data_IF_557605651307
#
_entry.id   IF_557605651307
#
_cell.length_a   1.000
_cell.length_b   1.000
_cell.length_c   1.000
_cell.angle_alpha   90.00
_cell.angle_beta   90.00
_cell.angle_gamma   90.00
#
_symmetry.space_group_name_H-M   'P 1'
#
loop_
_entity.id
_entity.type
_entity.pdbx_description
1 polymer ?
#
# COMPACT_ATOMS: atom_id res chain seq x y z
N UNK A 1 24.93 2.13 10.09
CA UNK A 1 24.58 2.53 8.97
C UNK A 1 24.20 1.65 7.91
N UNK A 2 22.93 1.59 7.25
CA UNK A 2 22.33 0.03 6.59
C UNK A 2 22.22 0.97 5.35
N UNK A 3 21.91 0.62 3.72
CA UNK A 3 21.57 1.47 2.87
C UNK A 3 20.11 1.23 2.71
N UNK A 4 19.92 2.72 2.37
CA UNK A 4 18.45 3.03 1.80
C UNK A 4 18.54 2.82 -0.08
N UNK A 5 17.70 2.35 -0.51
CA UNK A 5 17.00 1.93 -1.88
C UNK A 5 16.19 2.39 -2.35
N UNK A 6 15.76 3.72 -3.04
CA UNK A 6 14.99 4.48 -3.41
C UNK A 6 14.68 4.12 -5.34
N UNK A 7 13.57 3.73 -5.19
CA UNK A 7 12.89 3.34 -6.77
C UNK A 7 11.96 4.39 -7.26
N UNK A 8 12.43 5.35 -7.67
CA UNK A 8 11.23 6.22 -8.70
C UNK A 8 10.84 5.43 -9.58
N UNK A 9 9.06 5.61 -9.58
CA UNK A 9 8.57 5.31 -10.41
C UNK A 9 7.93 6.37 -11.36
N UNK A 10 7.93 6.74 -12.46
CA UNK A 10 6.98 8.01 -13.02
C UNK A 10 5.87 7.56 -13.67
N UNK A 11 4.79 8.35 -13.38
CA UNK A 11 3.64 8.15 -13.53
C UNK A 11 2.72 9.03 -14.37
N UNK A 12 2.43 8.78 -15.54
CA UNK A 12 1.54 9.59 -16.43
C UNK A 12 0.30 10.48 -15.68
N UNK A 13 0.50 11.69 -15.94
CA UNK A 13 -0.87 12.27 -15.34
C UNK A 13 -2.07 11.97 -15.67
N UNK A 14 -2.32 11.34 -16.50
CA UNK A 14 -3.71 10.79 -16.99
C UNK A 14 -3.97 9.50 -16.50
N UNK A 15 -2.71 9.05 -16.06
CA UNK A 15 -3.56 7.53 -15.17
C UNK A 15 -4.53 7.77 -13.81
N UNK A 16 -4.99 7.34 -13.49
CA UNK A 16 -5.74 6.95 -12.12
C UNK A 16 -5.29 6.11 -11.18
N UNK A 17 -4.46 5.33 -11.65
CA UNK A 17 -3.75 3.96 -10.79
C UNK A 17 -2.08 3.48 -11.49
N UNK A 18 -1.74 2.79 -10.36
CA UNK A 18 -0.74 2.05 -10.75
C UNK A 18 -0.37 0.56 -9.89
N UNK A 19 -0.07 0.02 -10.83
CA UNK A 19 0.54 -1.64 -10.60
C UNK A 19 2.45 -1.35 -10.38
N UNK A 20 2.63 -2.02 -9.21
CA UNK A 20 4.16 -2.03 -9.16
C UNK A 20 4.36 -2.99 -8.64
N UNK A 21 5.19 -4.12 -9.42
CA UNK A 21 6.20 -5.54 -8.91
C UNK A 21 6.96 -5.72 -8.49
N UNK A 22 7.07 -6.00 -7.49
CA UNK A 22 8.73 -6.30 -6.33
C UNK A 22 8.00 -8.34 -6.58
N UNK A 23 9.46 -8.47 -7.64
CA UNK A 23 9.75 -9.63 -7.78
C UNK A 23 10.05 -10.74 -6.78
N UNK A 24 9.72 -11.58 -6.37
CA UNK A 24 10.33 -12.80 -5.55
C UNK A 24 11.99 -12.74 -5.42
N UNK A 25 12.46 -12.89 -6.67
CA UNK A 25 14.35 -12.60 -6.81
C UNK A 25 14.60 -11.66 -5.88
N UNK A 26 13.95 -10.52 -6.07
CA UNK A 26 14.16 -8.92 -6.19
C UNK A 26 14.26 -8.90 -4.74
N UNK A 27 13.01 -9.23 -3.84
CA UNK A 27 12.82 -9.25 -2.55
C UNK A 27 13.75 -9.56 -1.92
N UNK A 28 14.21 -11.22 -2.62
CA UNK A 28 14.84 -12.36 -1.88
C UNK A 28 16.49 -11.35 -1.69
N UNK A 29 16.92 -10.92 -2.54
CA UNK A 29 18.20 -9.44 -2.44
C UNK A 29 18.31 -8.89 -2.11
N UNK A 30 17.10 -8.07 -1.70
CA UNK A 30 16.77 -6.80 -0.86
C UNK A 30 17.05 -7.41 1.01
N UNK A 31 16.82 -8.60 1.11
CA UNK A 31 16.47 -9.49 2.40
C UNK A 31 17.90 -9.81 2.17
N UNK A 32 18.61 -10.47 1.73
CA UNK A 32 19.99 -10.92 1.81
C UNK A 32 21.12 -10.02 1.66
N UNK A 33 21.28 -8.64 0.88
CA UNK A 33 21.54 -7.56 0.94
C UNK A 33 21.35 -6.59 1.86
N UNK A 34 20.95 -6.64 3.41
CA UNK A 34 20.41 -5.71 4.43
C UNK A 34 19.91 -4.62 4.46
N UNK A 35 19.15 -4.58 3.67
CA UNK A 35 18.66 -2.84 2.74
C UNK A 35 18.40 -2.44 4.11
N UNK A 36 18.23 -1.57 4.92
CA UNK A 36 18.20 -0.82 6.00
C UNK A 36 16.78 -0.73 5.63
N UNK A 37 16.48 0.13 3.97
CA UNK A 37 15.04 0.83 3.72
C UNK A 37 15.06 0.32 2.75
N UNK A 38 13.75 0.28 1.77
CA UNK A 38 13.39 -0.16 0.59
C UNK A 38 12.30 1.13 0.48
N UNK A 39 12.18 1.90 -0.48
CA UNK A 39 11.28 3.10 -0.90
C UNK A 39 10.56 2.99 -2.49
N UNK A 40 9.14 2.94 -2.67
CA UNK A 40 9.39 3.01 -3.59
C UNK A 40 8.06 4.29 -4.14
N UNK A 41 9.38 5.96 -4.58
CA UNK A 41 8.50 6.71 -4.94
C UNK A 41 7.64 6.53 -6.19
N UNK A 42 6.37 6.72 -5.44
CA UNK A 42 5.16 6.71 -6.95
C UNK A 42 4.80 7.63 -7.63
N UNK A 43 6.15 8.70 -7.52
CA UNK A 43 5.44 10.32 -8.02
C UNK A 43 4.63 10.65 -7.06
N UNK A 44 3.75 11.80 -7.92
CA UNK A 44 2.69 12.48 -6.91
C UNK A 44 1.36 11.67 -6.31
N UNK A 45 1.72 10.30 -6.90
CA UNK A 45 0.64 9.58 -6.06
C UNK A 45 1.27 9.67 -4.33
N UNK A 46 2.09 8.72 -4.06
CA UNK A 46 2.17 8.35 -3.01
C UNK A 46 3.90 7.68 -3.08
N UNK A 47 4.47 7.83 -1.37
CA UNK A 47 5.57 6.69 -1.49
C UNK A 47 5.20 5.80 -0.42
N UNK A 48 5.84 4.79 -1.00
CA UNK A 48 5.75 3.72 -0.02
C UNK A 48 7.25 3.19 0.79
N UNK A 49 7.76 3.13 1.76
CA UNK A 49 8.80 2.94 2.50
C UNK A 49 8.39 1.62 3.22
N UNK A 50 9.65 0.83 2.82
CA UNK A 50 9.45 -0.73 3.81
C UNK A 50 10.69 -1.00 4.27
N UNK A 51 10.78 -1.27 5.80
CA UNK A 51 11.66 -1.73 6.66
C UNK A 51 12.33 -2.98 6.21
N UNK A 52 13.48 -3.40 6.80
CA UNK A 52 14.36 -4.60 6.16
C UNK A 52 13.57 -5.64 6.96
N UNK A 53 12.71 -5.40 8.65
CA UNK A 53 11.58 -5.75 9.07
C UNK A 53 10.45 -6.34 8.15
N UNK A 54 10.03 -5.41 7.77
CA UNK A 54 8.95 -5.64 6.55
C UNK A 54 8.83 -6.61 5.22
N UNK A 55 10.31 -6.15 4.91
CA UNK A 55 10.93 -6.82 3.42
C UNK A 55 11.36 -8.97 4.53
N UNK A 56 11.94 -8.71 5.09
CA UNK A 56 11.99 -10.35 5.84
C UNK A 56 10.73 -10.73 6.02
N UNK A 57 9.75 -10.59 6.69
CA UNK A 57 8.57 -10.44 7.16
C UNK A 57 7.32 -11.02 5.68
N UNK A 58 7.55 -10.39 4.59
CA UNK A 58 7.06 -10.83 3.86
C UNK A 58 7.68 -11.93 2.65
N UNK A 59 9.17 -11.71 2.78
CA UNK A 59 9.69 -12.79 2.03
C UNK A 59 9.71 -14.21 2.99
N UNK A 60 9.11 -14.05 4.17
CA UNK A 60 8.90 -15.66 4.88
C UNK A 60 7.61 -16.04 4.15
N UNK A 61 6.39 -14.95 4.51
CA UNK A 61 5.11 -15.54 4.32
C UNK A 61 4.60 -15.69 2.56
N UNK A 62 5.51 -15.33 1.78
CA UNK A 62 5.05 -15.33 0.69
C UNK A 62 5.98 -16.40 -0.30
N UNK A 63 6.06 -16.45 -1.32
CA UNK A 63 6.73 -17.36 -2.31
C UNK A 63 6.30 -16.94 -3.69
N UNK A 64 5.58 -15.81 -3.79
CA UNK A 64 5.44 -15.26 -5.38
C UNK A 64 5.85 -13.33 -5.01
N UNK A 65 5.65 -13.13 -6.53
CA UNK A 65 5.90 -11.99 -6.87
C UNK A 65 4.74 -11.05 -5.70
N UNK A 66 5.50 -9.99 -5.10
CA UNK A 66 4.21 -9.18 -4.27
C UNK A 66 3.85 -7.61 -5.28
N UNK A 67 2.63 -7.07 -5.57
CA UNK A 67 1.95 -6.59 -6.46
C UNK A 67 1.56 -5.30 -5.12
N UNK A 68 1.80 -3.93 -5.42
CA UNK A 68 1.09 -3.20 -4.95
C UNK A 68 0.17 -2.19 -6.23
N UNK A 69 -0.75 -2.41 -5.65
CA UNK A 69 -1.56 -1.44 -6.59
C UNK A 69 -2.19 -0.26 -5.76
N UNK A 70 -2.32 0.49 -6.20
CA UNK A 70 -3.05 2.27 -5.54
C UNK A 70 -3.72 2.86 -6.89
N UNK A 71 -4.96 2.99 -6.53
CA UNK A 71 -5.97 3.59 -7.51
C UNK A 71 -6.31 4.85 -6.89
N UNK A 72 -6.29 5.50 -7.12
CA UNK A 72 -7.18 6.87 -6.81
C UNK A 72 -8.60 6.58 -7.13
N UNK A 73 -9.33 7.31 -6.47
CA UNK A 73 -10.85 6.90 -6.01
C UNK A 73 -12.05 7.97 -5.54
N UNK A 74 -13.14 7.86 -5.46
CA UNK A 74 -13.84 9.18 -4.55
C UNK A 74 -14.36 8.45 -4.16
N UNK A 75 -15.02 8.66 -2.76
CA UNK A 75 -15.64 8.34 -1.48
C UNK A 75 -17.14 8.30 -1.95
N UNK A 76 -18.19 7.73 -1.96
CA UNK A 76 -19.28 7.50 -1.78
C UNK A 76 -20.22 8.15 -0.34
N UNK A 77 -19.80 7.41 0.79
CA UNK A 77 -20.15 7.66 1.75
C UNK A 77 -20.50 9.00 2.34
N UNK A 78 -21.27 9.19 3.13
CA UNK A 78 -21.87 10.64 3.35
C UNK A 78 -20.25 10.84 4.81
N UNK A 79 -20.14 10.24 5.82
CA UNK A 79 -19.21 9.94 6.59
C UNK A 79 -17.82 10.02 6.29
N UNK A 80 -17.59 9.28 5.10
CA UNK A 80 -15.86 9.65 4.54
C UNK A 80 -16.05 10.90 3.89
N UNK A 81 -16.76 11.33 3.29
CA UNK A 81 -16.89 13.00 2.45
C UNK A 81 -17.01 13.97 3.72
N UNK A 82 -17.63 13.47 4.68
CA UNK A 82 -17.03 14.13 6.00
C UNK A 82 -16.12 14.46 6.76
N UNK A 83 -15.22 13.65 6.64
CA UNK A 83 -13.78 13.08 6.91
C UNK A 83 -12.33 13.69 6.19
N UNK A 84 -12.40 13.33 4.72
CA UNK A 84 -12.02 13.45 3.78
C UNK A 84 -12.87 14.54 2.61
N UNK A 85 -12.35 15.84 2.91
CA UNK A 85 -13.03 16.59 2.73
C UNK A 85 -12.61 17.06 1.18
N UNK A 86 -11.09 16.76 0.57
CA UNK A 86 -11.07 16.70 -0.98
C UNK A 86 -9.60 15.50 -1.43
N UNK A 87 -9.45 15.06 -2.24
CA UNK A 87 -8.70 14.55 -3.32
C UNK A 87 -6.93 14.82 -2.33
N UNK A 88 -5.90 13.55 -2.22
CA UNK A 88 -6.36 12.73 -3.34
C UNK A 88 -6.71 11.32 -2.17
N UNK A 89 -7.69 10.25 -2.54
CA UNK A 89 -8.03 9.36 -1.85
C UNK A 89 -7.77 8.01 -2.92
N UNK A 90 -7.17 6.99 -1.73
CA UNK A 90 -6.45 5.80 -2.40
C UNK A 90 -6.98 4.59 -1.99
N UNK A 91 -7.38 3.37 -3.43
CA UNK A 91 -7.54 2.22 -2.61
C UNK A 91 -6.40 1.88 -3.14
N UNK A 92 -5.51 1.42 -1.81
CA UNK A 92 -4.31 0.84 -1.51
C UNK A 92 -4.32 -0.74 -1.37
N UNK A 93 -3.67 -2.15 -1.72
CA UNK A 93 -3.96 -2.86 -1.83
C UNK A 93 -2.54 -3.61 -2.39
N UNK A 94 -2.53 -4.76 -1.31
CA UNK A 94 -1.22 -5.65 -1.46
C UNK A 94 -1.68 -7.51 -2.15
N UNK A 95 -1.07 -7.50 -2.93
CA UNK A 95 -1.18 -9.06 -3.80
C UNK A 95 -0.24 -10.04 -3.98
N UNK A 96 -0.03 -11.12 -3.51
CA UNK A 96 0.82 -12.26 -3.79
C UNK A 96 0.08 -12.65 -5.13
N UNK A 97 1.27 -12.65 -6.21
CA UNK A 97 0.90 -13.07 -7.47
C UNK A 97 2.20 -14.72 -7.46
N UNK A 98 1.62 -15.55 -7.38
CA UNK A 98 2.02 -16.81 -7.94
C UNK A 98 1.65 -17.25 -9.82
N UNK A 99 2.52 -17.85 -10.15
CA UNK A 99 2.53 -18.54 -11.59
C UNK A 99 2.30 -20.26 -10.82
N UNK A 100 1.48 -21.02 -11.37
CA UNK A 100 0.79 -21.80 -10.54
C UNK A 100 0.90 -22.77 -12.21
N UNK A 101 2.14 -23.95 -12.14
CA UNK A 101 2.02 -24.85 -12.86
C UNK A 101 1.00 -26.03 -13.20
N UNK A 102 0.36 -26.28 -13.99
CA UNK A 102 -0.87 -26.90 -14.07
C UNK A 102 -0.35 -27.99 -13.82
N UNK A 103 -0.54 -28.90 -13.04
CA UNK A 103 -0.54 -30.33 -13.17
C UNK A 103 -1.38 -30.89 -14.05
N UNK A 104 -0.38 -31.61 -15.12
CA UNK A 104 -1.07 -32.40 -16.15
C UNK A 104 -1.65 -33.56 -15.62
N UNK A 105 -3.36 -33.09 -15.45
CA UNK A 105 -4.48 -34.73 -15.61
C UNK A 105 -4.05 -35.15 -16.49
N UNK A 106 -3.87 -36.10 -16.89
CA UNK A 106 -3.51 -37.54 -17.46
C UNK A 106 -4.64 -37.87 -17.89
N UNK A 107 -5.53 -37.94 -18.80
CA UNK A 107 -6.53 -38.75 -19.36
C UNK A 107 -5.89 -39.00 -20.57
N UNK A 108 -5.46 -39.82 -20.68
CA UNK A 108 -5.02 -40.99 -22.27
C UNK A 108 -6.56 -40.63 -22.93
N UNK A 109 -6.61 -40.21 -23.96
CA UNK A 109 -6.91 -40.53 -25.38
C UNK A 109 -6.65 -39.90 -26.51
N UNK A 110 -6.16 -39.93 -27.02
CA UNK A 110 -5.82 -39.78 -28.77
C UNK A 110 -5.70 -38.63 -29.37
N UNK A 111 -4.69 -38.62 -30.10
CA UNK A 111 -4.50 -38.16 -31.22
C UNK A 111 -5.24 -36.52 -31.54
N UNK A 112 -4.36 -35.75 -31.03
CA UNK A 112 -4.67 -34.39 -32.09
C UNK A 112 -3.10 -33.38 -31.46
N UNK A 113 -2.36 -33.18 -32.87
CA UNK A 113 -1.51 -32.16 -33.20
C UNK A 113 -1.95 -30.70 -32.88
N UNK A 114 -2.52 -30.25 -31.49
CA UNK A 114 -2.16 -28.87 -31.45
C UNK A 114 -1.09 -28.16 -29.95
N UNK A 115 -0.80 -27.52 -31.06
CA UNK A 115 0.61 -26.30 -30.60
C UNK A 115 -0.19 -26.11 -29.12
N UNK A 116 -0.33 -26.44 -28.24
CA UNK A 116 -1.89 -26.18 -27.06
C UNK A 116 -0.38 -24.73 -26.36
N UNK A 117 -0.41 -23.46 -26.78
CA UNK A 117 -0.10 -22.89 -25.88
C UNK A 117 -0.78 -22.83 -24.35
N UNK A 118 0.60 -23.75 -23.13
CA UNK A 118 0.35 -23.43 -22.24
C UNK A 118 -0.03 -22.20 -21.15
N UNK A 119 -1.70 -21.92 -20.92
CA UNK A 119 -1.59 -20.88 -20.13
C UNK A 119 -1.29 -20.95 -19.10
N UNK A 120 -0.38 -20.53 -18.22
CA UNK A 120 0.67 -20.32 -16.72
C UNK A 120 -0.94 -19.30 -16.06
N UNK A 121 -1.59 -20.47 -15.49
CA UNK A 121 -2.62 -20.28 -14.39
C UNK A 121 -1.76 -19.02 -13.36
N UNK A 122 -2.39 -18.40 -13.51
CA UNK A 122 -2.07 -17.19 -11.81
C UNK A 122 -2.60 -17.48 -11.04
N UNK A 123 -1.92 -17.63 -9.76
CA UNK A 123 -2.76 -17.83 -8.50
C UNK A 123 -2.47 -16.13 -7.79
N UNK A 124 -3.62 -15.39 -7.40
CA UNK A 124 -3.32 -13.78 -6.95
C UNK A 124 -4.08 -14.37 -5.45
N UNK A 125 -3.16 -13.69 -4.89
CA UNK A 125 -4.07 -13.87 -3.44
C UNK A 125 -4.16 -12.57 -2.36
N UNK A 126 -5.00 -11.54 -2.17
CA UNK A 126 -4.85 -10.29 -1.47
C UNK A 126 -4.69 -10.35 0.06
N UNK A 127 -3.24 -9.29 0.42
CA UNK A 127 -2.75 -9.43 1.46
C UNK A 127 -3.51 -8.72 2.84
N UNK A 128 -4.14 -9.12 3.01
CA UNK A 128 -5.26 -8.41 4.11
C UNK A 128 -4.74 -8.05 5.74
N UNK A 129 -3.23 -8.42 5.81
CA UNK A 129 -3.08 -8.26 6.91
C UNK A 129 -1.09 -8.13 6.38
N UNK A 130 -0.05 -7.42 7.54
CA UNK A 130 1.66 -7.44 7.66
C UNK A 130 2.05 -8.17 8.52
N UNK A 131 0.88 -9.46 9.12
CA UNK A 131 1.38 -9.94 10.31
C UNK A 131 2.36 -9.04 11.54
N UNK A 132 2.06 -8.11 11.51
CA UNK A 132 2.33 -7.31 12.82
C UNK A 132 3.64 -6.36 12.55
N UNK A 133 3.73 -6.12 10.90
CA UNK A 133 4.58 -5.26 10.34
C UNK A 133 3.71 -4.19 9.47
N UNK A 134 4.25 -3.20 9.29
CA UNK A 134 4.29 -2.07 8.37
C UNK A 134 4.82 -1.40 7.20
N UNK A 135 4.04 -0.77 6.71
CA UNK A 135 4.76 0.09 5.41
C UNK A 135 4.42 1.31 5.46
N UNK A 136 5.67 2.24 5.52
CA UNK A 136 5.22 3.81 5.68
C UNK A 136 4.64 4.31 4.67
N UNK A 137 3.76 5.11 4.59
CA UNK A 137 3.06 5.47 3.34
C UNK A 137 3.17 7.00 3.21
N UNK A 138 3.45 8.00 2.76
CA UNK A 138 3.59 9.16 2.51
C UNK A 138 2.62 9.91 1.12
N UNK A 139 1.00 10.61 1.90
CA UNK A 139 0.10 10.65 1.10
C UNK A 139 0.84 12.23 0.82
N UNK A 140 0.78 12.97 -0.52
CA UNK A 140 0.70 14.20 -0.95
C UNK A 140 0.03 14.84 -0.56
N UNK A 141 -0.01 16.55 0.12
CA UNK A 141 -1.06 17.11 1.02
C UNK A 141 -0.51 18.44 0.55
N UNK A 142 -1.30 19.44 -0.03
CA UNK A 142 -1.77 21.02 0.09
C UNK A 142 -1.89 21.04 1.40
N UNK A 143 -1.87 21.68 2.35
CA UNK A 143 -2.66 22.25 3.46
C UNK A 143 -3.62 23.82 2.71
N UNK A 144 -4.81 23.25 2.74
CA UNK A 144 -5.46 25.00 2.59
C UNK A 144 -5.06 26.25 3.81
N UNK A 145 -5.05 27.35 3.16
CA UNK A 145 -5.06 28.51 4.13
C UNK A 145 -5.21 28.03 5.44
N UNK A 146 -6.11 27.66 5.98
CA UNK A 146 -6.81 27.64 7.41
C UNK A 146 -6.61 25.99 7.64
N UNK A 147 -6.00 25.24 6.94
CA UNK A 147 -5.55 23.66 7.61
C UNK A 147 -4.39 24.10 8.34
N UNK A 148 -4.15 24.00 9.98
CA UNK A 148 -2.91 23.56 10.25
C UNK A 148 -2.53 22.25 9.93
N UNK A 149 -1.14 22.52 9.95
CA UNK A 149 -0.15 20.40 9.11
C UNK A 149 -0.42 20.10 10.57
N UNK A 150 -0.10 20.27 11.95
CA UNK A 150 -0.76 19.53 12.97
C UNK A 150 -2.10 18.98 13.14
N UNK A 151 -2.92 19.54 12.48
CA UNK A 151 -4.05 18.47 12.18
C UNK A 151 -4.67 18.03 11.01
N UNK A 152 -3.57 17.44 10.05
CA UNK A 152 -3.88 16.57 9.47
C UNK A 152 -3.24 15.48 9.51
N UNK A 153 -4.08 14.21 9.11
CA UNK A 153 -4.22 13.04 9.48
C UNK A 153 -4.79 12.16 8.36
N UNK A 154 -3.82 11.00 8.35
CA UNK A 154 -4.45 10.18 7.56
C UNK A 154 -5.36 9.45 8.11
N UNK A 155 -6.74 9.37 7.26
CA UNK A 155 -8.11 8.52 7.65
C UNK A 155 -8.23 7.31 6.38
N UNK A 156 -8.26 6.21 7.33
CA UNK A 156 -8.65 4.60 6.58
C UNK A 156 -10.34 4.70 6.33
N UNK A 157 -10.77 4.48 5.33
CA UNK A 157 -12.22 4.49 5.11
C UNK A 157 -12.79 2.55 5.37
N UNK A 158 -13.50 2.05 5.73
CA UNK A 158 -13.43 0.68 6.27
C UNK A 158 -14.66 0.42 4.91
N UNK A 159 -14.80 -1.04 4.56
CA UNK A 159 -15.77 -1.74 3.34
C UNK A 159 -17.19 -1.25 3.71
N UNK A 160 -17.69 -0.64 4.91
CA UNK A 160 -18.38 -0.09 5.47
C UNK A 160 -18.82 1.45 5.41
N UNK A 161 -17.72 2.20 4.41
CA UNK A 161 -17.96 3.79 4.18
C UNK A 161 -17.49 4.24 5.38
N UNK A 162 -17.44 3.86 6.48
CA UNK A 162 -16.76 4.27 8.16
C UNK A 162 -15.57 4.57 8.16
N UNK A 163 -15.35 6.08 8.52
CA UNK A 163 -13.99 6.28 8.28
C UNK A 163 -13.19 6.18 9.94
N UNK A 164 -12.21 5.96 9.75
CA UNK A 164 -11.04 5.93 11.25
C UNK A 164 -9.89 6.82 11.39
N UNK A 165 -9.70 7.87 12.16
CA UNK A 165 -8.81 7.88 11.84
C UNK A 165 -7.69 7.49 12.55
N UNK A 166 -6.38 7.97 11.79
CA UNK A 166 -4.91 7.15 11.94
C UNK A 166 -4.37 8.06 13.00
N UNK A 167 -4.09 7.90 14.44
CA UNK A 167 -3.95 9.22 15.10
C UNK A 167 -2.04 9.45 14.73
N UNK A 168 -1.58 8.50 15.08
CA UNK A 168 0.00 8.00 14.73
C UNK A 168 0.34 8.60 13.32
N UNK A 169 -0.42 9.76 12.44
CA UNK A 169 0.25 9.93 11.33
C UNK A 169 0.45 11.44 11.54
N UNK A 170 1.43 11.71 10.49
CA UNK A 170 1.85 13.50 10.42
C UNK A 170 1.85 14.21 9.15
N UNK A 171 2.14 15.31 9.46
CA UNK A 171 2.22 15.96 8.08
C UNK A 171 3.61 16.57 8.10
N UNK A 172 4.24 16.14 7.12
CA UNK A 172 6.25 16.37 6.99
C UNK A 172 6.27 17.40 5.96
N UNK A 173 6.39 18.63 6.15
CA UNK A 173 6.45 19.67 5.62
C UNK A 173 7.80 19.96 4.43
N UNK A 174 8.62 18.95 4.60
CA UNK A 174 9.78 18.79 3.60
C UNK A 174 9.14 18.22 2.51
N UNK A 175 8.22 16.78 2.72
CA UNK A 175 8.12 16.13 1.72
C UNK A 175 6.49 16.69 0.86
N UNK A 176 6.26 17.91 2.12
CA UNK A 176 4.67 18.35 1.49
C UNK A 176 3.32 17.12 1.66
N UNK A 177 3.80 16.48 2.47
CA UNK A 177 3.16 14.90 2.52
C UNK A 177 2.52 14.48 3.95
N UNK A 178 1.30 13.87 3.81
CA UNK A 178 0.60 13.19 5.19
C UNK A 178 1.81 11.55 5.25
N UNK A 179 2.15 11.13 6.51
CA UNK A 179 2.73 10.00 6.66
C UNK A 179 2.39 9.32 7.75
N UNK A 180 2.13 7.79 7.51
CA UNK A 180 1.40 7.05 8.15
C UNK A 180 2.06 5.48 7.73
N UNK A 181 1.52 4.73 9.14
CA UNK A 181 1.55 3.50 9.47
C UNK A 181 0.74 2.30 7.95
N UNK A 182 0.82 1.91 7.68
CA UNK A 182 -0.02 0.91 6.59
C UNK A 182 0.26 -0.49 7.51
N UNK A 183 -0.88 -0.90 7.15
CA UNK A 183 -1.11 -2.18 8.33
C UNK A 183 -2.24 -3.07 7.61
N UNK A 184 -3.13 -2.69 6.50
CA UNK A 184 -3.91 -3.64 6.13
C UNK A 184 -4.45 -2.87 4.56
N UNK A 185 -4.75 -3.60 3.27
CA UNK A 185 -5.10 -2.93 2.32
C UNK A 185 -6.61 -2.48 2.98
N UNK A 186 -6.51 -1.41 1.96
CA UNK A 186 -8.23 -0.29 2.10
C UNK A 186 -7.97 0.65 1.32
N UNK A 187 -9.15 1.82 1.65
CA UNK A 187 -9.02 3.17 1.47
C UNK A 187 -8.67 3.88 2.25
N UNK A 188 -7.68 4.96 1.89
CA UNK A 188 -6.81 5.73 2.82
C UNK A 188 -7.09 7.16 2.43
N UNK A 189 -6.91 8.48 2.40
CA UNK A 189 -7.06 9.68 2.51
C UNK A 189 -6.56 10.80 3.34
N UNK A 190 -6.32 11.95 3.13
CA UNK A 190 -6.26 12.91 4.32
C UNK A 190 -7.43 13.54 4.76
N UNK A 191 -7.68 13.72 5.95
CA UNK A 191 -8.27 14.27 6.58
C UNK A 191 -8.05 15.30 7.48
N UNK A 192 -9.33 16.65 7.90
CA UNK A 192 -8.50 17.64 8.96
C UNK A 192 -9.54 17.72 9.64
N UNK A 193 -8.61 18.06 11.12
CA UNK A 193 -9.52 18.47 12.39
C UNK A 193 -8.95 19.54 13.03
N UNK A 194 -10.17 20.90 13.31
CA UNK A 194 -9.70 21.55 14.05
C UNK A 194 -8.56 21.81 15.44
N UNK A 195 -9.02 20.57 16.25
CA UNK A 195 -8.46 20.59 17.28
C UNK A 195 -7.76 19.06 17.53
N UNK A 196 -6.59 18.69 17.85
CA UNK A 196 -6.28 17.71 18.06
C UNK A 196 -7.03 16.40 19.15
N UNK A 197 -7.52 15.51 18.85
CA UNK A 197 -8.28 14.45 19.63
C UNK A 197 -7.35 14.52 20.89
N UNK A 198 -8.18 15.15 22.08
CA UNK A 198 -7.47 15.39 23.19
C UNK A 198 -7.55 13.07 23.36
N UNK A 199 -6.12 12.98 23.55
CA UNK A 199 -5.98 11.66 24.36
C UNK A 199 -6.64 11.88 25.83
N UNK A 200 -7.60 11.44 26.02
CA UNK A 200 -7.71 11.16 27.63
C UNK A 200 -6.79 10.35 27.90
N UNK A 201 -5.72 10.52 28.84
CA UNK A 201 -5.61 10.08 29.30
C UNK A 201 -6.06 8.99 30.78
N UNK A 202 -6.24 7.94 30.12
CA UNK A 202 -7.05 6.83 31.35
C UNK A 202 -5.98 6.39 32.33
N UNK A 203 -5.01 7.45 32.79
CA UNK A 203 -4.38 7.08 33.79
C UNK A 203 -5.07 8.35 34.91
N UNK A 204 -5.70 7.71 35.50
CA UNK A 204 -5.81 8.51 37.08
C UNK A 204 -6.92 7.20 37.34
N UNK A 205 -6.25 6.13 38.12
CA UNK A 205 -6.66 5.36 39.20
C UNK A 205 -6.19 3.91 39.15
#
# INVERSE_FOLDING_TARGET
>A
NGIEVVVPVKISKTLNGVQITLKADVLDKLVSSGVKRFIIDADRMADFGFTLDTLKKLNQQTSGNIVLKVKKITVTSVKAKAAIKKPPVYDISLWEVKNVKKTKLTNQKENWTSTERKAKKVKKTKLTNLWGKTISIAIPYTPKKNEQPGNLYAVFVNGKGKPQWITRSSYDADQKAVTFEFTKSGVYGVGYKAKKPVLTDINNH
#
